data_IF_123984256763
#
_entry.id   IF_123984256763
#
_cell.length_a   1.000
_cell.length_b   1.000
_cell.length_c   1.000
_cell.angle_alpha   90.00
_cell.angle_beta   90.00
_cell.angle_gamma   90.00
#
_symmetry.space_group_name_H-M   'P 1'
#
loop_
_entity.id
_entity.type
_entity.pdbx_description
1 polymer ?
#
# COMPACT_ATOMS: atom_id res chain seq x y z
N UNK A 1 41.90 -23.65 -12.06
CA UNK A 1 40.51 -24.48 -11.80
C UNK A 1 39.83 -25.09 -12.85
N UNK A 2 39.11 -25.69 -13.25
CA UNK A 2 38.51 -26.64 -14.62
C UNK A 2 37.42 -25.91 -14.67
N UNK A 3 37.49 -25.37 -15.93
CA UNK A 3 36.32 -25.00 -16.67
C UNK A 3 35.59 -26.15 -16.87
N UNK A 4 34.27 -26.52 -16.11
CA UNK A 4 33.51 -27.00 -16.90
C UNK A 4 32.78 -26.59 -18.14
N UNK A 5 32.85 -27.03 -19.30
CA UNK A 5 32.77 -26.17 -21.21
C UNK A 5 30.90 -26.69 -21.33
N UNK A 6 30.91 -27.72 -20.92
CA UNK A 6 29.54 -28.31 -21.48
C UNK A 6 29.44 -29.52 -20.73
N UNK A 7 28.47 -29.86 -20.26
CA UNK A 7 27.64 -31.13 -20.21
C UNK A 7 26.72 -30.89 -21.10
N UNK A 8 26.55 -32.53 -21.70
CA UNK A 8 25.56 -32.29 -23.33
C UNK A 8 24.87 -32.22 -23.22
N UNK A 9 24.18 -30.87 -23.64
CA UNK A 9 22.48 -30.78 -24.22
C UNK A 9 21.83 -29.96 -22.68
N UNK A 10 23.05 -29.10 -22.17
CA UNK A 10 22.79 -27.82 -20.99
C UNK A 10 24.03 -26.77 -21.05
N UNK A 11 23.19 -25.64 -21.12
CA UNK A 11 24.19 -24.54 -20.97
C UNK A 11 24.25 -24.06 -19.73
N UNK A 12 25.34 -24.23 -18.93
CA UNK A 12 25.69 -23.53 -17.67
C UNK A 12 25.59 -22.16 -17.89
N UNK A 13 25.21 -21.20 -16.96
CA UNK A 13 25.39 -19.72 -16.69
C UNK A 13 25.80 -19.43 -15.61
N UNK A 14 26.76 -18.86 -15.80
CA UNK A 14 27.43 -17.86 -14.58
C UNK A 14 27.05 -16.49 -14.22
N UNK A 15 25.94 -17.07 -12.89
CA UNK A 15 25.09 -15.60 -12.98
C UNK A 15 25.97 -15.10 -11.57
N UNK A 16 26.14 -13.76 -11.51
CA UNK A 16 26.70 -13.00 -9.85
C UNK A 16 26.08 -13.46 -9.09
N UNK A 17 24.94 -13.14 -8.76
CA UNK A 17 24.16 -13.80 -7.99
C UNK A 17 23.13 -14.88 -8.23
N UNK A 18 22.20 -15.57 -7.03
CA UNK A 18 21.00 -16.20 -7.31
C UNK A 18 19.69 -15.55 -7.68
N UNK A 19 19.61 -15.78 -8.96
CA UNK A 19 18.31 -15.17 -9.53
C UNK A 19 17.00 -15.30 -8.70
N UNK A 20 16.60 -16.41 -7.99
CA UNK A 20 15.92 -17.05 -6.99
C UNK A 20 15.91 -15.92 -5.68
N UNK A 21 17.23 -15.84 -5.09
CA UNK A 21 17.31 -15.14 -4.17
C UNK A 21 17.30 -13.76 -4.26
N UNK A 22 17.97 -12.66 -5.41
CA UNK A 22 17.51 -11.16 -5.55
C UNK A 22 16.19 -11.27 -5.04
N UNK A 23 15.85 -11.00 -3.79
CA UNK A 23 14.41 -10.26 -4.06
C UNK A 23 14.23 -8.73 -4.71
N UNK A 24 13.09 -8.21 -5.12
CA UNK A 24 13.00 -7.46 -5.23
C UNK A 24 13.37 -6.12 -5.46
N UNK A 25 13.83 -5.08 -5.69
CA UNK A 25 14.63 -3.78 -5.58
C UNK A 25 13.15 -2.36 -5.65
N UNK A 26 13.60 -1.88 -4.77
CA UNK A 26 13.44 -0.24 -4.92
C UNK A 26 14.21 0.45 -5.31
N UNK A 27 13.54 1.56 -6.60
CA UNK A 27 14.02 2.48 -7.31
C UNK A 27 13.36 3.67 -7.21
N UNK A 28 14.17 5.16 -7.23
CA UNK A 28 13.49 6.18 -7.27
C UNK A 28 12.60 6.04 -8.41
N UNK A 29 11.51 6.82 -8.24
CA UNK A 29 10.37 6.70 -9.36
C UNK A 29 10.37 8.56 -10.13
N UNK A 30 9.36 8.93 -10.33
CA UNK A 30 9.19 10.14 -11.11
C UNK A 30 8.56 10.72 -9.70
N UNK A 31 9.02 11.83 -9.49
CA UNK A 31 8.16 12.90 -8.17
C UNK A 31 6.68 13.14 -8.23
N UNK A 32 5.83 13.34 -7.24
CA UNK A 32 5.09 14.37 -7.22
C UNK A 32 5.21 15.52 -7.38
N UNK A 33 4.19 16.17 -8.10
CA UNK A 33 3.95 17.33 -8.29
C UNK A 33 4.00 18.74 -6.86
N UNK A 34 3.42 18.00 -5.91
CA UNK A 34 3.14 19.05 -4.40
C UNK A 34 3.42 18.16 -3.18
N UNK A 35 4.73 18.19 -2.62
CA UNK A 35 5.17 17.72 -1.16
C UNK A 35 3.60 18.10 -0.49
N UNK A 36 3.32 16.57 -0.04
CA UNK A 36 2.51 16.85 1.42
C UNK A 36 2.68 15.33 2.11
N UNK A 37 1.90 15.11 3.06
CA UNK A 37 2.08 14.04 3.56
C UNK A 37 0.61 13.80 4.24
N UNK A 38 0.18 12.68 4.76
CA UNK A 38 -1.01 12.07 5.23
C UNK A 38 -2.45 11.71 3.88
N UNK A 39 -1.53 11.67 2.90
CA UNK A 39 -2.29 11.39 1.61
C UNK A 39 -3.09 9.99 1.36
N UNK A 40 -3.83 10.11 0.88
CA UNK A 40 -4.47 8.18 0.47
C UNK A 40 -3.88 8.13 -0.56
N UNK A 41 -3.73 6.93 -1.20
CA UNK A 41 -4.13 6.36 -2.97
C UNK A 41 -3.58 4.77 -3.13
N UNK A 42 -3.91 4.55 -4.05
CA UNK A 42 -4.09 3.24 -4.92
C UNK A 42 -3.88 3.39 -6.02
N UNK A 43 -4.42 2.17 -6.99
CA UNK A 43 -4.03 1.71 -8.27
C UNK A 43 -4.36 0.31 -8.36
N UNK A 44 -4.43 -0.14 -9.53
CA UNK A 44 -4.05 -1.69 -9.59
C UNK A 44 -3.19 -1.69 -10.10
N UNK A 45 -1.95 -1.12 -10.64
CA UNK A 45 -0.42 -1.22 -11.10
C UNK A 45 0.34 -0.06 -10.67
N UNK A 46 1.72 -0.33 -11.06
CA UNK A 46 2.54 0.14 -10.67
C UNK A 46 2.80 1.41 -11.43
N UNK A 47 1.92 1.33 -12.57
CA UNK A 47 2.19 2.05 -13.80
C UNK A 47 0.67 2.79 -14.21
N UNK A 48 -0.66 2.63 -13.04
CA UNK A 48 -1.56 3.21 -12.83
C UNK A 48 -1.59 3.36 -11.39
N UNK A 49 -1.24 4.10 -10.61
CA UNK A 49 -1.49 5.28 -9.74
C UNK A 49 -1.84 6.85 -9.69
N UNK A 50 -2.74 6.61 -8.10
CA UNK A 50 -2.99 7.93 -7.77
C UNK A 50 -3.17 8.33 -6.16
N UNK A 51 -2.84 9.70 -5.60
CA UNK A 51 -2.76 10.04 -4.54
C UNK A 51 -3.40 10.84 -4.41
N UNK A 52 -4.26 10.92 -3.35
CA UNK A 52 -5.38 11.60 -3.13
C UNK A 52 -5.39 12.68 -1.57
N UNK A 53 -5.69 14.18 -1.59
CA UNK A 53 -5.76 14.99 0.09
C UNK A 53 -4.39 14.87 0.88
N UNK A 54 -4.28 15.32 2.16
CA UNK A 54 -2.99 15.37 2.20
C UNK A 54 -2.76 16.57 2.80
N UNK A 55 -1.52 17.23 3.97
CA UNK A 55 -1.31 18.27 4.40
C UNK A 55 -0.52 18.86 3.96
N UNK A 56 0.06 20.28 4.43
CA UNK A 56 1.49 20.70 4.07
C UNK A 56 1.06 21.60 5.01
N UNK A 57 2.28 21.14 6.15
CA UNK A 57 2.50 21.73 7.20
C UNK A 57 3.39 23.13 7.22
N UNK A 58 2.55 24.15 7.90
CA UNK A 58 3.09 25.52 7.89
C UNK A 58 2.42 26.55 6.36
N UNK A 59 1.56 25.90 5.83
CA UNK A 59 0.36 26.70 4.99
C UNK A 59 -0.45 26.49 6.05
N UNK A 60 -1.81 28.04 5.23
CA UNK A 60 -2.43 28.08 5.65
C UNK A 60 -3.63 28.25 4.34
N UNK A 61 -4.43 27.24 4.15
CA UNK A 61 -5.07 26.47 4.70
C UNK A 61 -4.27 25.44 4.20
N UNK A 62 -3.82 24.34 5.22
CA UNK A 62 -2.85 23.40 5.33
C UNK A 62 -2.91 21.86 4.89
N UNK A 63 -4.74 21.81 4.56
CA UNK A 63 -5.44 20.76 4.70
C UNK A 63 -5.50 20.88 2.81
N UNK A 64 -5.26 19.78 1.99
CA UNK A 64 -5.54 19.74 0.34
C UNK A 64 -6.72 18.92 0.00
N UNK A 65 -7.48 19.21 -0.63
CA UNK A 65 -8.07 18.65 -1.68
C UNK A 65 -7.28 17.72 -2.80
N UNK A 66 -6.10 17.89 -3.27
CA UNK A 66 -5.03 17.82 -3.92
C UNK A 66 -5.33 16.35 -5.20
N UNK A 67 -5.41 16.07 -5.98
CA UNK A 67 -5.49 14.77 -6.88
C UNK A 67 -4.18 14.89 -7.90
N UNK A 68 -3.67 13.68 -7.83
CA UNK A 68 -2.78 13.44 -8.50
C UNK A 68 -2.52 12.03 -8.93
N UNK A 69 -2.21 11.43 -10.50
CA UNK A 69 -2.39 10.40 -11.09
C UNK A 69 -0.93 9.96 -11.77
N UNK A 70 -0.57 9.03 -11.86
CA UNK A 70 0.44 8.68 -12.05
C UNK A 70 0.30 7.50 -13.18
N UNK A 71 1.14 7.65 -14.80
CA UNK A 71 0.53 6.77 -16.27
C UNK A 71 1.71 6.08 -16.38
N UNK A 72 2.41 5.84 -15.09
CA UNK A 72 4.06 5.31 -15.47
C UNK A 72 5.31 5.88 -16.06
N UNK A 73 5.31 7.23 -16.72
CA UNK A 73 6.35 7.77 -16.41
C UNK A 73 6.05 9.30 -15.63
N UNK A 74 4.93 10.11 -15.51
CA UNK A 74 4.80 11.21 -14.20
C UNK A 74 3.85 11.21 -13.74
N UNK A 75 3.61 12.22 -13.19
CA UNK A 75 2.56 12.57 -12.02
C UNK A 75 2.10 13.88 -12.58
N UNK A 76 0.69 13.47 -12.85
CA UNK A 76 -0.38 15.01 -13.43
C UNK A 76 -1.32 15.10 -12.47
N UNK A 77 -1.87 16.62 -12.13
CA UNK A 77 -2.68 16.82 -11.78
C UNK A 77 -4.04 16.52 -12.59
N UNK A 78 -4.92 16.11 -11.40
CA UNK A 78 -6.31 15.53 -11.58
C UNK A 78 -7.49 16.32 -11.45
N UNK A 79 -8.86 15.67 -11.32
CA UNK A 79 -9.81 17.01 -10.44
C UNK A 79 -9.73 16.66 -9.03
N UNK A 80 -9.66 17.57 -8.23
CA UNK A 80 -9.80 17.81 -6.53
C UNK A 80 -10.88 17.40 -6.13
N UNK A 81 -10.51 16.79 -4.97
CA UNK A 81 -11.78 16.70 -4.19
C UNK A 81 -12.60 17.93 -3.87
N UNK A 82 -13.64 17.74 -3.78
CA UNK A 82 -15.13 18.35 -3.33
C UNK A 82 -14.69 19.19 -2.00
N UNK A 83 -13.78 17.99 -1.18
CA UNK A 83 -13.60 18.48 0.81
C UNK A 83 -12.38 18.27 0.70
N UNK A 84 -11.32 19.19 1.03
CA UNK A 84 -10.08 18.56 1.35
C UNK A 84 -9.93 17.94 2.71
N UNK A 85 -8.83 16.99 2.59
CA UNK A 85 -8.89 16.04 3.71
C UNK A 85 -7.15 15.41 3.46
N UNK A 86 -7.43 14.80 5.05
CA UNK A 86 -5.61 14.07 5.20
C UNK A 86 -6.55 12.79 6.31
N UNK A 87 -5.64 12.08 6.04
CA UNK A 87 -5.85 10.54 7.15
C UNK A 87 -6.93 10.29 6.43
N UNK A 88 -7.80 10.07 5.37
CA UNK A 88 -8.49 9.62 4.78
C UNK A 88 -8.31 8.05 4.03
N UNK A 89 -9.17 7.30 3.86
CA UNK A 89 -8.49 6.43 2.91
C UNK A 89 -9.33 6.05 1.48
N UNK A 90 -8.43 5.55 0.53
CA UNK A 90 -9.15 4.89 -0.87
C UNK A 90 -8.95 4.03 -1.47
N UNK A 91 -9.61 3.64 -2.23
CA UNK A 91 -9.49 2.08 -2.97
C UNK A 91 -9.83 2.97 -4.55
N UNK A 92 -9.72 1.47 -5.28
CA UNK A 92 -10.57 1.86 -6.97
C UNK A 92 -9.20 1.95 -8.03
N UNK A 93 -9.29 2.28 -8.93
CA UNK A 93 -8.24 2.83 -10.08
C UNK A 93 -8.67 4.21 -10.66
N UNK A 94 -7.92 4.12 -11.56
CA UNK A 94 -7.61 5.88 -12.21
C UNK A 94 -9.00 6.35 -12.75
N UNK A 95 -10.21 5.65 -12.86
CA UNK A 95 -11.15 6.05 -13.79
C UNK A 95 -12.49 5.15 -12.85
N UNK A 96 -12.32 4.86 -11.88
CA UNK A 96 -12.93 4.43 -10.70
C UNK A 96 -12.62 4.10 -9.31
N UNK A 97 -12.50 5.05 -8.59
CA UNK A 97 -12.01 5.30 -6.87
C UNK A 97 -13.50 6.14 -6.43
N UNK A 98 -12.89 5.42 -5.02
CA UNK A 98 -13.62 6.23 -3.19
C UNK A 98 -13.11 6.30 -2.73
N UNK A 99 -13.02 7.96 -1.79
CA UNK A 99 -12.13 8.29 -1.03
C UNK A 99 -13.40 8.10 0.36
N UNK A 100 -12.98 7.65 1.52
CA UNK A 100 -13.84 7.41 2.84
C UNK A 100 -13.54 8.34 3.73
N UNK A 101 -13.85 8.75 4.51
CA UNK A 101 -13.45 9.46 6.17
C UNK A 101 -12.63 10.08 5.97
N UNK A 102 -11.36 10.62 7.11
CA UNK A 102 -10.38 11.47 7.15
C UNK A 102 -10.59 12.81 8.23
N UNK A 103 -9.68 13.86 8.10
CA UNK A 103 -9.70 14.78 8.63
C UNK A 103 -9.85 15.79 7.85
N UNK A 104 -11.01 16.53 7.75
CA UNK A 104 -11.33 18.30 6.84
C UNK A 104 -11.30 19.20 8.29
N UNK A 105 -10.98 18.74 9.45
CA UNK A 105 -10.74 20.53 10.43
C UNK A 105 -12.01 20.99 10.46
N UNK A 106 -13.07 20.27 10.42
CA UNK A 106 -14.80 20.66 10.28
C UNK A 106 -15.33 20.47 11.60
N UNK A 107 -16.47 21.26 12.26
CA UNK A 107 -17.50 20.78 13.46
C UNK A 107 -18.42 19.90 12.34
N UNK A 108 -18.68 19.06 13.15
CA UNK A 108 -19.15 18.85 14.85
C UNK A 108 -17.91 17.54 15.29
N UNK A 109 -17.32 17.09 14.51
CA UNK A 109 -16.48 15.90 14.80
C UNK A 109 -15.15 15.53 15.53
N UNK A 110 -14.57 16.87 15.60
CA UNK A 110 -13.33 17.62 16.22
C UNK A 110 -12.27 17.36 14.89
N UNK A 111 -12.98 17.80 13.75
CA UNK A 111 -12.23 17.53 12.15
C UNK A 111 -12.49 16.42 11.72
N UNK A 112 -12.68 15.28 12.41
CA UNK A 112 -12.99 13.78 11.40
C UNK A 112 -14.68 14.23 11.25
N UNK A 113 -14.29 13.03 9.87
CA UNK A 113 -15.45 13.25 9.34
C UNK A 113 -16.33 11.73 8.74
N UNK A 114 -17.63 11.47 8.12
CA UNK A 114 -17.91 10.40 7.93
C UNK A 114 -17.94 10.53 6.13
N UNK A 115 -17.46 11.65 5.41
CA UNK A 115 -17.36 12.20 4.00
C UNK A 115 -17.02 11.09 3.36
N UNK A 116 -18.07 10.93 2.36
CA UNK A 116 -17.26 9.83 0.74
C UNK A 116 -17.21 10.72 -0.14
N UNK A 117 -16.49 10.34 -1.27
CA UNK A 117 -16.21 10.69 -2.20
C UNK A 117 -16.17 9.92 -3.70
N UNK A 118 -16.86 10.04 -4.48
CA UNK A 118 -16.57 9.19 -5.78
C UNK A 118 -15.68 9.55 -6.60
N UNK A 119 -15.15 8.79 -7.33
CA UNK A 119 -14.10 9.47 -8.61
C UNK A 119 -15.06 8.54 -9.56
N UNK A 120 -14.70 9.08 -10.89
CA UNK A 120 -16.02 9.02 -12.45
C UNK A 120 -15.14 8.65 -13.33
N UNK A 121 -13.72 8.98 -13.08
CA UNK A 121 -12.47 9.18 -14.22
C UNK A 121 -12.37 10.73 -14.41
N UNK A 122 -13.29 11.72 -13.94
CA UNK A 122 -12.95 13.22 -14.54
C UNK A 122 -13.20 14.23 -13.35
N UNK A 123 -14.18 13.59 -11.98
CA UNK A 123 -14.51 14.23 -11.01
C UNK A 123 -14.87 13.52 -9.64
N UNK A 124 -14.71 14.04 -8.85
CA UNK A 124 -15.14 13.49 -7.36
C UNK A 124 -16.50 14.18 -7.34
N UNK A 125 -17.67 13.03 -6.76
CA UNK A 125 -18.77 13.85 -6.34
C UNK A 125 -19.04 13.33 -4.99
N UNK A 126 -19.53 13.91 -3.86
CA UNK A 126 -20.11 13.39 -2.91
C UNK A 126 -21.00 12.38 -3.40
N UNK A 127 -21.27 11.29 -2.00
CA UNK A 127 -22.14 10.10 -2.33
C UNK A 127 -22.30 9.69 -0.91
N UNK A 128 -22.55 8.83 -0.45
CA UNK A 128 -23.48 7.71 0.86
C UNK A 128 -21.94 7.66 1.87
N UNK A 129 -22.30 8.60 2.83
CA UNK A 129 -21.33 8.72 4.31
C UNK A 129 -21.17 7.38 4.47
N UNK A 130 -20.02 6.96 5.36
CA UNK A 130 -19.91 5.63 6.00
C UNK A 130 -20.59 6.28 7.77
N UNK A 131 -20.89 5.09 8.06
CA UNK A 131 -21.88 4.99 9.15
C UNK A 131 -20.95 5.65 10.76
N UNK A 132 -19.84 5.62 10.26
CA UNK A 132 -18.85 5.86 11.60
C UNK A 132 -18.12 6.45 11.39
N UNK A 133 -18.11 7.83 11.83
CA UNK A 133 -17.14 8.95 11.69
C UNK A 133 -15.26 8.56 12.12
N UNK A 134 -14.68 8.27 11.18
CA UNK A 134 -13.41 8.15 11.55
C UNK A 134 -12.14 8.50 10.72
N UNK A 135 -10.58 8.54 10.55
CA UNK A 135 -9.70 8.49 10.13
C UNK A 135 -8.65 7.85 10.03
N UNK A 136 -7.73 7.59 9.51
CA UNK A 136 -6.75 6.32 9.37
C UNK A 136 -7.06 5.54 9.63
N UNK A 137 -8.21 4.98 8.47
CA UNK A 137 -8.53 3.46 8.55
C UNK A 137 -8.08 3.37 7.19
N UNK A 138 -8.31 1.49 7.19
CA UNK A 138 -8.13 0.68 6.27
C UNK A 138 -8.69 0.76 5.27
N UNK A 139 -8.35 0.57 3.81
CA UNK A 139 -9.74 0.11 3.15
C UNK A 139 -8.79 -0.31 2.18
N UNK A 140 -9.99 -1.43 0.93
CA UNK A 140 -9.57 -2.09 -0.36
C UNK A 140 -10.76 -2.11 -0.98
N UNK A 141 -10.44 -2.68 -2.53
CA UNK A 141 -11.82 -2.51 -3.02
C UNK A 141 -11.33 -2.01 -4.91
N UNK A 142 -12.16 -2.47 -5.68
CA UNK A 142 -11.42 -2.87 -7.10
C UNK A 142 -11.89 -1.69 -7.81
N UNK A 143 -13.08 -0.75 -7.42
CA UNK A 143 -13.68 0.48 -7.77
C UNK A 143 -14.67 1.36 -7.03
N UNK A 144 -15.46 2.30 -7.24
CA UNK A 144 -15.96 3.10 -6.63
C UNK A 144 -17.75 2.41 -6.52
N UNK A 145 -18.00 1.33 -7.17
CA UNK A 145 -19.01 0.64 -6.75
C UNK A 145 -19.29 -0.62 -6.00
N UNK A 146 -17.46 -1.04 -5.15
CA UNK A 146 -17.61 -2.09 -4.53
C UNK A 146 -16.05 -2.28 -3.50
N UNK A 147 -16.60 -1.80 -2.06
CA UNK A 147 -15.41 -1.63 -1.28
C UNK A 147 -15.41 -1.85 -0.01
N UNK A 148 -14.14 -1.88 1.10
CA UNK A 148 -14.37 -1.87 2.34
C UNK A 148 -13.49 -0.93 2.89
N UNK A 149 -14.13 -0.54 4.04
CA UNK A 149 -13.18 -0.11 5.21
C UNK A 149 -13.21 -0.45 6.57
N UNK A 150 -12.06 -1.04 7.54
CA UNK A 150 -11.69 -0.64 8.44
C UNK A 150 -11.38 -0.36 9.41
N UNK A 151 -10.94 -0.27 10.80
CA UNK A 151 -10.48 0.08 11.53
C UNK A 151 -10.54 2.01 11.71
N UNK A 152 -9.57 2.45 12.04
CA UNK A 152 -9.52 3.58 12.04
C UNK A 152 -9.33 4.07 13.91
N UNK A 153 -8.99 5.62 13.23
CA UNK A 153 -9.41 5.99 14.29
C UNK A 153 -10.18 7.49 14.91
N UNK A 154 -10.77 7.65 15.69
CA UNK A 154 -11.67 9.27 16.17
C UNK A 154 -11.71 9.52 17.63
N UNK A 155 -12.10 9.20 18.76
CA UNK A 155 -12.10 8.98 20.07
C UNK A 155 -11.20 8.20 20.79
N UNK A 156 -10.98 6.55 20.06
CA UNK A 156 -9.99 5.54 20.00
C UNK A 156 -9.85 5.33 19.14
N UNK A 157 -8.74 4.30 19.15
CA UNK A 157 -9.09 3.02 18.11
C UNK A 157 -10.07 2.13 17.82
N UNK A 158 -10.92 2.23 16.70
CA UNK A 158 -11.56 1.04 16.03
C UNK A 158 -11.83 0.22 15.55
N UNK A 159 -12.64 -0.83 15.97
CA UNK A 159 -12.43 -2.18 14.87
C UNK A 159 -13.72 -2.29 13.66
N UNK A 160 -14.32 -1.13 13.88
CA UNK A 160 -15.35 -1.63 12.66
C UNK A 160 -15.00 -1.49 11.19
N UNK A 161 -15.98 -2.43 10.79
CA UNK A 161 -15.82 -2.46 9.41
C UNK A 161 -17.01 -2.62 8.77
N UNK A 162 -17.06 -1.54 7.62
CA UNK A 162 -17.71 -1.28 6.35
C UNK A 162 -18.07 -1.87 5.09
N UNK A 163 -18.74 -2.20 4.50
CA UNK A 163 -18.66 -2.55 3.29
C UNK A 163 -19.63 -2.10 2.67
N UNK A 164 -19.19 -1.67 1.12
CA UNK A 164 -19.74 -0.66 0.36
C UNK A 164 -20.26 -1.33 -1.35
N UNK A 165 -21.56 -1.54 -1.28
CA UNK A 165 -21.92 -2.09 -2.72
C UNK A 165 -22.21 -1.08 -3.68
N UNK A 166 -21.88 -0.30 -3.59
CA UNK A 166 -21.99 1.23 -5.08
C UNK A 166 -23.38 2.15 -4.50
N UNK A 167 -24.17 1.94 -3.33
CA UNK A 167 -25.28 2.82 -3.17
C UNK A 167 -25.04 2.89 -1.65
N UNK A 168 -25.06 2.12 -1.11
CA UNK A 168 -25.03 2.11 0.74
C UNK A 168 -23.68 1.16 1.53
N UNK A 169 -23.23 1.95 2.91
CA UNK A 169 -22.76 1.34 3.69
C UNK A 169 -23.48 -0.25 4.58
N UNK A 170 -23.29 -0.80 5.13
CA UNK A 170 -23.23 -1.87 5.53
C UNK A 170 -21.97 -2.60 6.39
N UNK A 171 -22.12 -2.66 7.76
CA UNK A 171 -21.64 -3.03 8.55
C UNK A 171 -21.63 -4.48 8.72
N UNK A 172 -20.11 -4.97 8.84
CA UNK A 172 -20.16 -6.61 9.02
C UNK A 172 -19.44 -6.97 9.83
N UNK A 173 -18.53 -7.97 10.08
CA UNK A 173 -17.64 -8.27 11.00
C UNK A 173 -16.46 -7.55 11.29
N UNK A 174 -16.20 -6.79 12.52
CA UNK A 174 -15.16 -6.25 13.01
C UNK A 174 -13.96 -6.91 12.82
N UNK A 175 -12.58 -6.34 12.95
CA UNK A 175 -11.39 -6.53 13.11
C UNK A 175 -11.55 -6.97 14.84
N UNK A 176 -10.34 -8.02 14.90
CA UNK A 176 -10.64 -8.61 16.46
C UNK A 176 -9.94 -7.45 17.51
N UNK A 177 -9.26 -6.44 17.12
CA UNK A 177 -8.87 -5.48 18.05
C UNK A 177 -8.20 -4.36 17.35
N UNK A 178 -9.54 -3.54 17.60
CA UNK A 178 -9.36 -1.44 16.92
C UNK A 178 -8.08 -0.99 16.72
N UNK A 179 -7.74 -0.97 15.81
CA UNK A 179 -6.81 -0.50 15.17
C UNK A 179 -6.54 0.60 14.07
N UNK A 180 -5.80 1.80 13.85
CA UNK A 180 -5.44 2.63 13.08
C UNK A 180 -4.32 2.50 12.28
N UNK A 181 -3.88 3.68 11.48
CA UNK A 181 -2.29 3.57 10.57
C UNK A 181 -2.21 2.51 10.47
N UNK A 182 -3.02 1.43 10.08
CA UNK A 182 -2.72 0.55 9.41
C UNK A 182 -2.02 0.17 7.66
N UNK A 183 -1.47 -1.21 7.83
CA UNK A 183 -1.19 -1.22 6.29
C UNK A 183 -2.04 -2.13 5.87
N UNK A 184 -3.04 -1.61 4.64
CA UNK A 184 -3.89 -2.05 3.79
C UNK A 184 -3.64 -2.86 2.12
N UNK A 185 -4.29 -3.51 1.93
CA UNK A 185 -4.23 -4.62 0.55
C UNK A 185 -5.35 -3.50 -0.14
N UNK A 186 -4.28 -2.76 -0.76
CA UNK A 186 -5.62 -1.98 -2.29
C UNK A 186 -6.22 -2.95 -3.43
N UNK A 187 -5.42 -3.80 -3.12
CA UNK A 187 -6.25 -4.79 -4.58
C UNK A 187 -6.76 -5.34 -3.99
N UNK A 188 -7.66 -6.11 -2.75
CA UNK A 188 -8.27 -6.46 -2.48
C UNK A 188 -10.45 -6.23 -2.55
N UNK A 189 -11.03 -7.16 -2.01
CA UNK A 189 -12.41 -6.78 -2.46
C UNK A 189 -12.78 -7.09 -0.83
N UNK A 190 -14.43 -7.02 -1.12
CA UNK A 190 -15.30 -6.64 -0.17
C UNK A 190 -15.40 -8.28 0.50
N UNK A 191 -14.60 -9.04 -0.39
CA UNK A 191 -14.71 -10.84 0.30
C UNK A 191 -13.47 -10.99 0.84
N UNK A 192 -12.55 -10.20 0.28
CA UNK A 192 -10.95 -10.50 0.58
C UNK A 192 -9.92 -9.28 0.78
N UNK A 193 -9.47 -8.84 1.91
CA UNK A 193 -8.95 -7.70 2.29
C UNK A 193 -8.14 -8.05 3.51
N UNK A 194 -7.02 -7.13 3.62
CA UNK A 194 -6.07 -7.85 4.82
C UNK A 194 -5.39 -6.62 5.18
N UNK A 195 -6.06 -6.55 6.57
CA UNK A 195 -4.95 -5.44 7.46
C UNK A 195 -3.62 -6.01 8.45
N UNK A 196 -2.62 -4.82 8.16
CA UNK A 196 -1.41 -4.86 9.07
C UNK A 196 -0.83 -4.33 9.63
N UNK A 197 -0.42 -4.68 10.85
CA UNK A 197 0.02 -3.66 11.78
C UNK A 197 -0.40 -2.61 12.38
N UNK A 198 -0.56 -1.69 12.50
CA UNK A 198 -0.92 -0.80 12.84
C UNK A 198 -0.92 -0.07 14.21
N UNK A 199 -1.83 0.47 15.09
CA UNK A 199 -2.10 0.27 16.25
C UNK A 199 -1.99 1.78 17.26
N UNK A 200 -2.16 1.48 18.37
CA UNK A 200 -2.20 2.54 19.16
C UNK A 200 -1.07 1.90 20.09
N UNK A 201 0.08 2.99 21.02
CA UNK A 201 0.73 2.21 22.14
C UNK A 201 0.50 1.10 22.63
N UNK A 202 1.09 -0.26 22.84
CA UNK A 202 2.02 -0.93 21.99
C UNK A 202 2.02 -1.17 20.53
N UNK A 203 2.44 -0.74 19.53
CA UNK A 203 2.36 -0.91 18.00
C UNK A 203 2.09 -2.64 17.90
N UNK A 204 1.43 -2.69 16.70
CA UNK A 204 1.38 -4.25 16.72
C UNK A 204 1.57 -5.02 15.45
N UNK A 205 1.91 -6.37 15.59
CA UNK A 205 2.02 -7.42 14.27
C UNK A 205 1.39 -8.11 13.66
N UNK A 206 0.32 -7.65 14.28
CA UNK A 206 -0.76 -8.65 14.11
C UNK A 206 -1.55 -8.40 12.71
N UNK A 207 -1.51 -9.11 12.12
CA UNK A 207 -2.40 -9.46 10.47
C UNK A 207 -3.51 -10.30 10.82
N UNK A 208 -4.91 -9.83 10.25
CA UNK A 208 -5.85 -10.22 10.18
C UNK A 208 -6.72 -9.97 8.51
N UNK A 209 -7.09 -10.80 8.09
CA UNK A 209 -7.39 -11.16 6.68
C UNK A 209 -9.14 -11.57 6.90
N UNK A 210 -9.85 -10.46 6.09
CA UNK A 210 -11.03 -10.90 5.82
C UNK A 210 -11.61 -11.56 5.06
N UNK A 211 -12.66 -12.54 5.43
CA UNK A 211 -13.41 -13.14 4.22
C UNK A 211 -14.66 -13.37 3.87
N UNK A 212 -15.16 -12.02 4.17
CA UNK A 212 -16.19 -11.52 3.70
C UNK A 212 -17.65 -11.85 4.65
N UNK A 213 -17.33 -11.92 5.53
CA UNK A 213 -18.28 -11.87 7.02
C UNK A 213 -17.49 -11.52 8.32
N UNK A 214 -15.65 -12.24 8.69
CA UNK A 214 -15.30 -12.11 10.04
C UNK A 214 -13.71 -12.00 9.36
N UNK A 215 -13.63 -11.16 10.15
CA UNK A 215 -11.65 -11.12 10.12
C UNK A 215 -11.00 -12.64 11.40
N UNK A 216 -9.89 -12.59 10.16
CA UNK A 216 -9.20 -14.06 10.97
C UNK A 216 -7.75 -13.47 11.63
N UNK A 217 -7.40 -13.88 12.23
CA UNK A 217 -5.57 -13.72 12.74
C UNK A 217 -4.81 -14.67 11.17
N UNK A 218 -3.57 -14.32 11.17
CA UNK A 218 -2.99 -14.98 10.16
C UNK A 218 -1.83 -14.48 11.02
N UNK A 219 -0.17 -14.97 10.04
CA UNK A 219 0.93 -14.84 10.24
C UNK A 219 1.33 -13.24 10.50
N UNK A 220 1.88 -13.43 11.63
CA UNK A 220 2.53 -11.64 12.15
C UNK A 220 3.67 -11.34 10.67
N UNK A 221 3.37 -10.11 10.66
CA UNK A 221 4.39 -9.05 9.95
C UNK A 221 6.30 -9.59 11.10
N UNK A 222 7.04 -8.87 10.31
CA UNK A 222 8.19 -9.51 11.15
C UNK A 222 8.35 -8.42 11.98
N UNK A 223 8.28 -7.24 11.62
CA UNK A 223 8.53 -5.96 12.38
C UNK A 223 7.06 -5.02 12.81
N UNK A 224 6.96 -4.83 14.33
CA UNK A 224 5.60 -4.15 14.84
C UNK A 224 5.99 -2.83 14.47
N UNK A 225 4.90 -1.94 13.48
CA UNK A 225 4.85 -0.54 13.26
C UNK A 225 3.49 -0.68 12.58
N UNK A 226 3.52 1.32 12.30
CA UNK A 226 2.30 1.87 11.72
C UNK A 226 2.37 2.38 10.79
N UNK A 227 1.66 3.13 9.88
CA UNK A 227 1.74 4.22 9.12
C UNK A 227 2.93 3.50 7.47
N UNK A 228 2.64 2.27 7.52
CA UNK A 228 3.36 1.56 6.96
C UNK A 228 2.53 1.32 4.97
N UNK A 229 3.06 1.53 3.95
CA UNK A 229 2.30 1.30 2.89
C UNK A 229 2.31 -0.34 2.68
N UNK A 230 1.13 -0.64 2.38
CA UNK A 230 0.57 -2.18 1.74
C UNK A 230 -0.08 -2.22 0.45
N UNK A 231 0.24 -3.08 -0.55
CA UNK A 231 -0.50 -3.27 -1.79
C UNK A 231 0.02 -4.62 -1.64
N UNK A 232 -0.99 -5.00 -2.95
CA UNK A 232 -1.70 -6.34 -3.23
C UNK A 232 -2.80 -7.09 -2.88
N UNK A 233 -2.47 -8.45 -2.51
CA UNK A 233 -4.20 -9.50 -1.89
C UNK A 233 -3.22 -9.86 -1.38
N UNK A 234 -4.66 -10.88 -0.37
CA UNK A 234 -4.51 -11.67 0.52
C UNK A 234 -3.46 -12.68 0.64
N UNK A 235 -3.38 -12.94 -0.76
CA UNK A 235 -2.67 -14.29 -0.92
C UNK A 235 -1.14 -13.76 -1.17
N UNK A 236 -1.19 -12.67 -2.21
CA UNK A 236 0.41 -11.80 -2.37
C UNK A 236 0.50 -10.41 -1.59
N UNK A 237 1.03 -9.88 -1.00
CA UNK A 237 0.90 -9.08 -0.73
C UNK A 237 2.63 -8.11 -0.57
N UNK A 238 2.64 -6.78 -0.49
CA UNK A 238 3.72 -6.50 0.03
C UNK A 238 3.78 -5.10 1.02
N UNK A 239 4.53 -5.32 1.79
CA UNK A 239 4.67 -4.40 2.84
C UNK A 239 5.87 -3.36 3.40
N UNK A 240 5.37 -2.07 2.95
CA UNK A 240 6.93 -0.81 3.15
C UNK A 240 6.81 -0.09 4.09
N UNK A 241 8.52 0.56 4.81
CA UNK A 241 8.60 1.21 5.43
C UNK A 241 7.48 1.67 6.51
N UNK A 242 7.04 2.72 7.31
CA UNK A 242 6.33 2.45 7.98
C UNK A 242 6.87 3.47 9.22
N UNK A 243 6.97 3.17 10.63
CA UNK A 243 7.15 4.13 12.07
C UNK A 243 7.38 2.97 13.11
N UNK A 244 8.52 3.07 13.63
CA UNK A 244 8.41 1.86 15.07
C UNK A 244 9.01 2.97 15.76
N UNK A 245 9.48 4.22 16.34
CA UNK A 245 9.87 5.54 16.46
C UNK A 245 11.56 4.61 16.63
N UNK A 246 12.10 4.75 15.66
CA UNK A 246 12.24 5.90 14.66
C UNK A 246 11.80 5.15 13.21
N UNK A 247 11.61 6.31 12.01
CA UNK A 247 11.16 5.47 10.87
C UNK A 247 11.40 4.26 10.19
N UNK A 248 11.36 3.60 9.71
CA UNK A 248 12.03 2.45 8.75
C UNK A 248 11.83 2.22 7.62
N UNK A 249 13.06 2.00 6.91
CA UNK A 249 12.58 1.40 5.39
C UNK A 249 12.41 0.16 4.99
N UNK A 250 12.01 -0.62 6.10
CA UNK A 250 11.89 -2.59 5.81
C UNK A 250 10.93 -3.00 5.15
N UNK A 251 11.04 -3.80 4.07
CA UNK A 251 9.77 -4.17 3.20
C UNK A 251 9.82 -5.44 3.58
N UNK A 252 8.66 -6.28 4.02
CA UNK A 252 8.05 -7.30 3.53
C UNK A 252 7.29 -7.89 2.53
N UNK A 253 7.36 -8.62 2.78
CA UNK A 253 6.46 -10.09 1.29
C UNK A 253 5.97 -11.12 1.86
N UNK A 254 4.39 -10.61 1.57
CA UNK A 254 3.67 -12.13 1.83
C UNK A 254 3.41 -13.05 0.80
N UNK A 255 3.59 -14.26 1.01
CA UNK A 255 3.56 -15.66 -0.07
C UNK A 255 1.84 -16.14 -0.05
N UNK A 256 1.33 -15.83 1.07
CA UNK A 256 -0.09 -16.49 1.42
C UNK A 256 -0.32 -17.18 2.75
N UNK A 257 1.43 -17.64 3.06
CA UNK A 257 1.11 -18.19 4.94
C UNK A 257 2.35 -17.55 5.71
N UNK A 258 3.11 -16.64 5.09
CA UNK A 258 4.15 -15.96 6.25
C UNK A 258 5.22 -14.94 5.34
N UNK A 259 5.43 -13.96 6.06
CA UNK A 259 6.28 -12.34 5.57
C UNK A 259 7.47 -13.01 5.79
N UNK A 260 8.35 -12.62 4.63
CA UNK A 260 9.86 -12.84 4.42
C UNK A 260 10.08 -11.33 4.17
N UNK A 261 11.52 -11.04 5.00
CA UNK A 261 11.98 -9.49 4.85
C UNK A 261 12.44 -9.72 3.18
N UNK A 262 12.60 -8.68 2.42
CA UNK A 262 13.44 -8.51 1.48
C UNK A 262 13.87 -7.05 1.27
N UNK A 263 14.47 -6.48 0.19
CA UNK A 263 14.99 -5.55 0.03
C UNK A 263 14.11 -4.28 0.15
N UNK A 264 14.96 -3.13 1.49
CA UNK A 264 14.27 -2.28 1.82
C UNK A 264 14.55 -1.08 0.56
N UNK A 265 13.25 -0.11 1.36
CA UNK A 265 13.26 1.42 0.70
C UNK A 265 14.28 1.90 0.84
N UNK A 266 15.02 2.80 -0.30
CA UNK A 266 15.79 3.64 -0.43
C UNK A 266 16.37 4.60 0.53
N UNK A 267 14.76 5.36 1.29
CA UNK A 267 14.67 5.95 2.27
C UNK A 267 13.74 5.83 3.31
N UNK A 268 14.55 5.57 4.50
CA UNK A 268 13.53 5.07 5.67
C UNK A 268 12.50 6.47 5.82
N UNK A 269 11.21 5.94 5.51
CA UNK A 269 9.99 6.51 5.63
C UNK A 269 8.94 5.99 6.25
N UNK A 270 7.37 6.78 6.37
CA UNK A 270 6.30 6.34 6.52
C UNK A 270 5.21 7.15 5.89
N UNK A 271 4.12 6.33 5.46
CA UNK A 271 3.59 6.85 4.84
C UNK A 271 2.16 7.89 5.67
N UNK A 272 1.89 7.90 6.95
CA UNK A 272 0.93 8.46 7.29
C UNK A 272 -0.23 8.24 6.10
N UNK A 273 -0.84 7.65 5.53
CA UNK A 273 -1.41 7.13 4.70
C UNK A 273 -0.68 7.58 3.05
N UNK A 274 0.49 6.97 2.85
CA UNK A 274 0.38 7.41 1.27
C UNK A 274 0.18 6.44 0.28
N UNK A 275 0.75 6.59 -0.99
CA UNK A 275 -0.18 5.66 -1.73
C UNK A 275 0.64 4.45 -1.89
N UNK A 276 0.52 3.50 -1.56
CA UNK A 276 0.63 2.04 -2.33
C UNK A 276 0.12 1.37 -3.25
N UNK A 277 0.34 1.30 -4.67
CA UNK A 277 -0.68 0.80 -5.42
C UNK A 277 0.49 -0.08 -6.36
N UNK A 278 -0.46 -1.11 -6.80
CA UNK A 278 0.15 -2.17 -7.59
C UNK A 278 0.09 -3.50 -6.73
N UNK A 279 0.97 -4.78 -7.26
CA UNK A 279 1.49 -5.89 -6.64
C UNK A 279 2.31 -6.39 -5.57
N UNK A 280 2.42 -7.12 -5.05
CA UNK A 280 3.61 -7.59 -4.69
C UNK A 280 5.07 -8.13 -5.08
N UNK A 281 5.12 -8.11 -6.52
CA UNK A 281 6.12 -7.82 -7.36
C UNK A 281 6.10 -6.82 -8.49
N UNK A 282 5.52 -5.92 -8.12
CA UNK A 282 5.45 -4.77 -9.42
C UNK A 282 4.68 -3.70 -8.47
N UNK A 283 5.10 -2.70 -7.73
CA UNK A 283 4.43 -1.31 -6.88
C UNK A 283 5.19 -0.17 -6.86
N UNK A 284 4.49 1.01 -6.12
CA UNK A 284 4.99 2.14 -6.32
C UNK A 284 4.46 2.88 -5.41
N UNK A 285 5.07 3.61 -4.17
CA UNK A 285 5.18 4.40 -3.22
C UNK A 285 5.19 6.15 -3.74
N UNK A 286 4.13 6.98 -2.84
CA UNK A 286 4.38 8.54 -2.92
C UNK A 286 4.40 9.45 -2.06
N UNK A 287 4.29 10.16 -1.84
CA UNK A 287 4.39 11.23 -0.91
C UNK A 287 5.03 11.09 0.38
N UNK A 288 6.32 10.64 0.35
CA UNK A 288 7.26 10.08 1.53
C UNK A 288 7.77 11.18 2.78
N UNK A 289 7.10 10.66 3.99
CA UNK A 289 7.49 11.58 4.97
C UNK A 289 8.72 10.99 5.66
N UNK A 290 10.21 11.65 5.15
CA UNK A 290 11.40 11.24 5.92
C UNK A 290 11.93 12.13 6.83
N UNK A 291 10.72 12.75 7.72
CA UNK A 291 11.51 13.84 8.49
C UNK A 291 10.51 15.10 7.79
N UNK A 292 10.78 15.55 6.95
CA UNK A 292 10.24 16.54 6.59
C UNK A 292 9.20 16.07 5.29
N UNK A 293 8.63 16.74 4.85
CA UNK A 293 7.35 16.18 3.45
C UNK A 293 8.27 16.39 2.30
N UNK A 294 8.04 15.03 1.37
CA UNK A 294 8.90 15.19 0.24
C UNK A 294 8.08 15.17 -0.92
N UNK A 295 8.59 15.35 -2.48
CA UNK A 295 7.56 14.95 -3.63
C UNK A 295 8.24 13.61 -3.90
N UNK A 296 9.12 12.45 -3.09
CA UNK A 296 9.98 11.35 -3.32
C UNK A 296 8.58 10.46 -3.79
N UNK A 297 8.77 9.45 -4.48
CA UNK A 297 8.32 8.18 -5.15
C UNK A 297 8.96 7.26 -5.22
N UNK A 298 8.51 5.90 -4.79
CA UNK A 298 9.68 4.98 -5.50
C UNK A 298 9.33 4.03 -5.77
N UNK A 299 9.81 2.97 -6.69
CA UNK A 299 9.21 1.66 -7.53
C UNK A 299 9.77 0.55 -7.02
N UNK A 300 8.83 -0.70 -6.89
CA UNK A 300 9.44 -1.75 -6.70
C UNK A 300 9.18 -2.93 -7.36
N UNK A 301 10.17 -3.65 -8.01
CA UNK A 301 10.10 -4.68 -9.48
C UNK A 301 10.57 -6.00 -8.69
N UNK A 302 9.83 -6.72 -9.09
CA UNK A 302 10.48 -8.27 -8.88
C UNK A 302 10.11 -9.67 -9.92
N UNK A 303 10.75 -9.94 -10.66
CA UNK A 303 12.02 -9.91 -10.81
C UNK A 303 12.87 -8.70 -11.03
N UNK A 304 14.21 -7.89 -10.34
CA UNK A 304 14.68 -7.35 -10.54
C UNK A 304 14.91 -7.34 -12.50
N UNK A 305 14.62 -6.26 -12.98
CA UNK A 305 14.84 -6.19 -14.63
C UNK A 305 16.53 -6.54 -15.05
N UNK A 306 17.16 -6.59 -14.15
CA UNK A 306 18.64 -7.29 -15.00
C UNK A 306 18.45 -8.87 -14.61
N UNK A 307 18.08 -9.36 -13.78
CA UNK A 307 17.86 -10.91 -13.69
C UNK A 307 17.86 -11.53 -14.77
N UNK A 308 18.69 -12.33 -15.03
CA UNK A 308 19.16 -13.43 -15.96
C UNK A 308 17.42 -14.30 -16.13
N UNK A 309 17.14 -14.44 -17.50
CA UNK A 309 15.73 -15.48 -17.84
C UNK A 309 16.73 -17.18 -17.54
N UNK A 310 15.88 -17.09 -16.57
CA UNK A 310 16.25 -18.46 -16.67
C UNK A 310 14.86 -19.56 -17.09
N UNK A 311 15.31 -20.85 -17.64
CA UNK A 311 14.05 -21.43 -17.96
C UNK A 311 13.82 -22.92 -17.51
N UNK A 312 12.83 -23.62 -17.04
CA UNK A 312 13.05 -24.64 -16.24
C UNK A 312 13.69 -25.66 -17.36
N UNK A 313 14.53 -26.25 -16.32
CA UNK A 313 16.07 -27.01 -16.34
C UNK A 313 17.33 -26.43 -16.46
N UNK A 314 17.36 -25.23 -16.45
CA UNK A 314 18.31 -24.89 -16.39
C UNK A 314 19.14 -24.79 -14.88
N UNK A 315 20.19 -24.45 -15.29
CA UNK A 315 21.54 -25.12 -14.17
C UNK A 315 22.76 -23.91 -14.38
N UNK A 316 22.23 -23.00 -12.99
CA UNK A 316 23.29 -21.82 -13.31
C UNK A 316 24.68 -22.12 -11.56
N UNK A 317 25.27 -21.42 -11.77
CA UNK A 317 26.19 -21.46 -10.39
C UNK A 317 26.26 -19.69 -9.26
N UNK A 318 25.46 -20.08 -8.29
CA UNK A 318 25.29 -19.39 -7.57
C UNK A 318 26.09 -18.31 -7.26
N UNK A 319 26.64 -17.22 -6.90
CA UNK A 319 27.68 -16.62 -6.42
C UNK A 319 29.56 -16.98 -7.09
N UNK A 320 28.44 -17.85 -8.28
CA UNK A 320 30.18 -18.15 -8.44
C UNK A 320 30.19 -19.82 -8.01
N UNK A 321 30.09 -20.27 -7.18
CA UNK A 321 30.21 -21.51 -6.10
C UNK A 321 29.52 -22.41 -6.04
N UNK A 322 28.62 -22.31 -5.62
CA UNK A 322 27.17 -23.39 -6.04
C UNK A 322 26.00 -23.72 -6.99
N UNK A 323 26.31 -25.39 -7.67
CA UNK A 323 25.44 -25.15 -9.11
C UNK A 323 24.16 -25.71 -8.58
N UNK A 324 22.80 -24.92 -9.09
CA UNK A 324 22.18 -25.05 -8.54
C UNK A 324 21.09 -25.17 -9.89
N UNK A 325 20.05 -25.95 -9.93
CA UNK A 325 18.84 -26.11 -11.04
C UNK A 325 17.82 -25.02 -10.94
N UNK A 326 17.01 -24.55 -11.87
CA UNK A 326 16.14 -23.76 -11.80
C UNK A 326 14.71 -25.00 -12.40
N UNK A 327 13.83 -25.17 -11.52
CA UNK A 327 12.50 -26.09 -11.81
C UNK A 327 11.17 -25.82 -10.97
#
# INVERSE_FOLDING_TARGET
MAKYREIKGVTIQTLDSDPVTSGGSWSAAPAINTARFQTAGAGATQNAAYIIGGAIPGTSPNIRALHEQFDGSSWTEAGDLGTAKYGLSTFGSLTSALTAGGYNGLPPNSGYTTQVESWNGSSWTETTDINTVRGYLGASGPSNSSGIVYGGLFTAYLAVTETWNGSSWTETGDLNTGRGYVGQTNNGTTTAAMCSGGGSPPLVTAVEQFNGSSWTETADINTARRSHWGMGTTTAALICGGETPPRVANTESWDGTSWTEVNDLVNASNANAGAGSGTSTSAIIAAQYTGSITTNSESWDFPPVTAAILTEGDLFLSGGTGLKGFG
#
